data_IF_273010818014
#
_entry.id   IF_273010818014
#
_cell.length_a   1.000
_cell.length_b   1.000
_cell.length_c   1.000
_cell.angle_alpha   90.00
_cell.angle_beta   90.00
_cell.angle_gamma   90.00
#
_symmetry.space_group_name_H-M   'P 1'
#
loop_
_entity.id
_entity.type
_entity.pdbx_description
1 polymer ?
#
# COMPACT_ATOMS: atom_id res chain seq x y z
N UNK A 1 -1.78 18.94 -8.49
CA UNK A 1 -0.99 18.50 -9.50
C UNK A 1 -0.74 19.25 -10.49
N UNK A 2 0.92 18.83 -11.06
CA UNK A 2 1.40 19.86 -11.92
C UNK A 2 0.74 19.06 -13.12
N UNK A 3 1.01 20.19 -14.35
CA UNK A 3 0.27 19.96 -15.31
C UNK A 3 1.25 19.12 -15.91
N UNK A 4 1.13 18.42 -17.27
CA UNK A 4 1.58 16.89 -17.83
C UNK A 4 2.10 15.94 -16.69
N UNK A 5 1.77 15.84 -15.61
CA UNK A 5 2.21 14.93 -14.74
C UNK A 5 1.82 13.29 -15.12
N UNK A 6 2.52 12.62 -13.78
CA UNK A 6 1.75 11.17 -14.24
C UNK A 6 1.18 10.84 -12.61
N UNK A 7 -0.34 10.07 -12.58
CA UNK A 7 -0.88 9.55 -11.82
C UNK A 7 -1.04 7.92 -11.82
N UNK A 8 -0.32 7.36 -10.94
CA UNK A 8 -0.69 6.06 -10.43
C UNK A 8 -1.28 5.58 -9.21
N UNK A 9 -2.08 4.74 -9.78
CA UNK A 9 -3.01 4.14 -9.38
C UNK A 9 -2.96 2.97 -8.67
N UNK A 10 -2.28 3.11 -6.92
CA UNK A 10 -2.04 1.47 -6.67
C UNK A 10 -3.41 1.39 -5.94
N UNK A 11 -4.79 0.90 -5.94
CA UNK A 11 -5.78 0.54 -5.19
C UNK A 11 -6.48 -0.25 -5.96
N UNK A 12 -7.30 -0.75 -5.53
CA UNK A 12 -8.15 -2.65 -5.59
C UNK A 12 -9.52 -1.26 -6.48
N UNK A 13 -10.16 -0.85 -7.42
CA UNK A 13 -11.13 -0.60 -7.79
C UNK A 13 -12.20 -2.03 -8.56
N UNK A 14 -13.61 -1.71 -8.03
CA UNK A 14 -14.19 -2.87 -8.80
C UNK A 14 -14.85 -2.90 -9.88
N UNK A 15 -14.92 -3.51 -10.89
CA UNK A 15 -15.40 -3.65 -12.39
C UNK A 15 -16.20 -2.95 -12.55
N UNK A 16 -17.52 -2.88 -11.33
CA UNK A 16 -18.40 -1.91 -11.36
C UNK A 16 -18.54 -0.55 -11.48
N UNK A 17 -17.02 -0.07 -11.38
CA UNK A 17 -16.72 1.35 -11.52
C UNK A 17 -17.12 1.93 -12.51
N UNK A 18 -17.51 2.57 -13.04
CA UNK A 18 -17.96 3.25 -14.57
C UNK A 18 -17.46 5.00 -15.07
N UNK A 19 -17.52 5.91 -13.72
CA UNK A 19 -17.05 6.95 -14.34
C UNK A 19 -15.53 7.42 -13.30
N UNK A 20 -14.70 8.01 -14.31
CA UNK A 20 -13.62 8.66 -13.39
C UNK A 20 -13.74 10.07 -14.31
N UNK A 21 -13.00 11.45 -13.75
CA UNK A 21 -12.92 12.47 -14.13
C UNK A 21 -11.94 12.66 -15.51
N UNK A 22 -12.41 11.75 -16.85
CA UNK A 22 -11.19 11.84 -17.56
C UNK A 22 -11.50 13.26 -18.68
N UNK A 23 -12.32 13.83 -18.29
CA UNK A 23 -11.90 15.45 -19.15
C UNK A 23 -10.89 15.47 -18.48
N UNK A 24 -10.76 16.38 -17.21
CA UNK A 24 -9.79 16.67 -16.26
C UNK A 24 -8.49 15.63 -16.62
N UNK A 25 -8.14 14.86 -16.79
CA UNK A 25 -6.56 13.97 -17.25
C UNK A 25 -6.98 14.71 -18.77
N UNK A 26 -7.69 14.84 -19.67
CA UNK A 26 -7.29 14.88 -21.35
C UNK A 26 -6.72 16.57 -21.08
N UNK A 27 -7.48 17.68 -20.08
CA UNK A 27 -7.38 19.11 -20.37
C UNK A 27 -5.90 19.58 -19.63
N UNK A 28 -5.68 18.27 -18.66
CA UNK A 28 -4.24 18.51 -17.70
C UNK A 28 -3.18 18.22 -18.25
N UNK A 29 -3.36 17.18 -19.62
CA UNK A 29 -2.22 16.79 -20.17
C UNK A 29 -1.77 14.76 -19.74
N UNK A 30 -2.02 14.64 -18.56
CA UNK A 30 -2.17 13.57 -17.50
C UNK A 30 -1.94 12.25 -18.38
N UNK A 31 -1.09 11.39 -17.83
CA UNK A 31 -0.16 10.00 -17.81
C UNK A 31 -0.80 9.43 -16.58
N UNK A 32 -1.76 8.41 -17.12
CA UNK A 32 -2.31 7.20 -15.87
C UNK A 32 -1.53 6.45 -16.09
N UNK A 33 -1.13 5.54 -14.63
CA UNK A 33 -0.52 4.02 -14.81
C UNK A 33 -1.32 3.74 -13.81
N UNK A 34 -1.88 2.40 -14.14
CA UNK A 34 -2.78 1.99 -13.34
C UNK A 34 -2.32 0.28 -13.70
N UNK A 35 -2.48 -0.57 -11.82
CA UNK A 35 -2.24 -1.83 -12.09
C UNK A 35 -1.72 -2.70 -11.09
N UNK A 36 -1.99 -3.49 -10.41
CA UNK A 36 -1.40 -4.43 -9.27
C UNK A 36 0.33 -4.76 -9.36
N UNK A 37 0.59 -4.04 -8.37
CA UNK A 37 1.93 -4.20 -7.89
C UNK A 37 2.69 -5.09 -8.73
N UNK A 38 3.42 -4.83 -9.55
CA UNK A 38 4.17 -5.97 -10.01
C UNK A 38 5.91 -6.59 -8.74
N UNK A 39 5.03 -7.11 -7.94
CA UNK A 39 5.88 -7.56 -6.85
C UNK A 39 7.40 -8.47 -7.23
N UNK A 40 6.83 -9.80 -8.21
CA UNK A 40 7.83 -10.45 -8.35
C UNK A 40 8.99 -9.48 -9.05
N UNK A 41 8.55 -8.90 -9.67
CA UNK A 41 9.84 -7.92 -10.52
C UNK A 41 10.66 -7.27 -9.72
N UNK A 42 10.05 -6.98 -8.45
CA UNK A 42 10.49 -5.22 -8.06
C UNK A 42 11.18 -6.27 -6.57
N UNK A 43 10.28 -6.99 -6.27
CA UNK A 43 11.72 -7.39 -5.01
C UNK A 43 12.91 -8.29 -4.77
N UNK A 44 13.48 -8.56 -5.93
CA UNK A 44 15.00 -8.59 -5.98
C UNK A 44 15.83 -7.33 -5.62
N UNK A 45 15.30 -6.42 -6.18
CA UNK A 45 15.95 -4.91 -6.25
C UNK A 45 15.76 -3.97 -4.83
N UNK A 46 14.40 -4.39 -4.53
CA UNK A 46 14.07 -4.09 -2.62
C UNK A 46 14.85 -4.30 -1.61
N UNK A 47 14.93 -6.07 -1.87
CA UNK A 47 15.77 -6.59 -1.02
C UNK A 47 17.19 -6.02 -1.00
N UNK A 48 17.86 -5.79 -1.84
CA UNK A 48 19.07 -5.78 -1.83
C UNK A 48 18.64 -3.82 -1.17
N UNK A 49 18.12 -3.17 -1.63
CA UNK A 49 17.79 -2.14 -0.65
C UNK A 49 17.87 -2.07 0.89
N UNK A 50 17.11 -3.05 1.18
CA UNK A 50 17.23 -3.52 2.71
C UNK A 50 18.26 -3.82 3.42
N UNK A 51 18.56 -4.87 2.58
CA UNK A 51 20.07 -5.45 2.78
C UNK A 51 21.04 -4.56 2.84
N UNK A 52 21.56 -3.74 2.22
CA UNK A 52 22.54 -2.29 1.97
C UNK A 52 21.76 -1.05 3.42
N UNK A 53 20.45 -1.37 4.21
CA UNK A 53 20.42 -0.54 4.96
C UNK A 53 19.36 0.98 4.62
N UNK A 54 19.65 1.01 3.39
CA UNK A 54 18.75 2.28 2.57
C UNK A 54 17.76 2.48 3.31
N UNK A 55 16.27 0.80 3.53
CA UNK A 55 15.23 1.28 3.54
C UNK A 55 14.95 0.32 4.87
N UNK A 56 14.40 0.53 6.02
CA UNK A 56 14.05 -0.38 7.04
C UNK A 56 12.75 -0.38 7.12
N UNK A 57 11.78 -1.14 6.53
CA UNK A 57 10.55 -1.59 6.45
C UNK A 57 9.90 -1.81 7.49
N UNK A 58 10.31 -2.06 8.62
CA UNK A 58 10.07 -2.36 9.81
C UNK A 58 9.51 -1.22 10.86
N UNK A 59 9.96 -0.16 10.71
CA UNK A 59 9.77 1.06 10.99
C UNK A 59 8.25 1.51 11.15
N UNK A 60 7.33 1.23 9.79
CA UNK A 60 6.08 1.54 9.39
C UNK A 60 5.05 0.33 10.16
N UNK A 61 5.52 -0.52 11.02
CA UNK A 61 4.82 -1.36 12.01
C UNK A 61 4.93 -0.56 13.20
N UNK A 62 3.37 -0.33 13.54
CA UNK A 62 2.84 0.00 14.66
C UNK A 62 2.51 -0.84 15.68
N UNK A 63 1.77 -1.76 14.91
CA UNK A 63 1.63 -2.50 16.24
C UNK A 63 2.15 -4.16 15.99
N UNK A 64 2.31 -4.90 17.30
CA UNK A 64 2.77 -6.28 17.12
C UNK A 64 1.98 -7.21 17.65
N UNK A 65 1.54 -8.12 17.68
CA UNK A 65 0.71 -9.51 18.46
C UNK A 65 1.10 -10.79 17.92
N UNK A 66 0.76 -11.56 19.33
CA UNK A 66 0.62 -13.38 18.64
C UNK A 66 -0.35 -13.53 17.85
N UNK A 67 -0.03 -14.82 17.28
CA UNK A 67 -0.94 -15.38 16.64
C UNK A 67 -2.61 -15.55 17.47
N UNK A 68 -2.17 -15.80 18.60
CA UNK A 68 -3.42 -16.20 19.39
C UNK A 68 -4.30 -14.67 19.29
N UNK A 69 -3.67 -13.75 19.22
CA UNK A 69 -5.06 -12.95 19.30
C UNK A 69 -5.37 -11.54 17.70
N UNK A 70 -4.92 -12.60 16.77
CA UNK A 70 -5.18 -12.69 15.84
C UNK A 70 -6.57 -11.72 14.78
N UNK A 71 -7.72 -12.20 15.63
CA UNK A 71 -9.01 -11.95 15.75
C UNK A 71 -8.94 -10.15 16.10
N UNK A 72 -8.77 -10.36 17.48
CA UNK A 72 -8.46 -8.68 18.17
C UNK A 72 -8.25 -8.07 16.76
N UNK A 73 -6.79 -8.47 16.83
CA UNK A 73 -5.99 -7.60 15.60
C UNK A 73 -7.08 -7.55 14.53
N UNK A 74 -7.11 -7.89 13.74
CA UNK A 74 -8.47 -7.54 12.73
C UNK A 74 -9.53 -6.80 12.74
N UNK A 75 -9.96 -6.93 14.38
CA UNK A 75 -11.15 -5.74 14.63
C UNK A 75 -10.93 -4.54 14.91
N UNK A 76 -9.07 -4.13 15.57
CA UNK A 76 -9.01 -2.71 16.19
C UNK A 76 -8.41 -2.34 14.69
N UNK A 77 -7.82 -3.38 14.08
CA UNK A 77 -7.59 -2.66 12.38
C UNK A 77 -8.62 -2.36 11.62
N UNK A 78 -9.81 -2.49 11.95
CA UNK A 78 -10.97 -2.72 10.85
C UNK A 78 -11.65 -1.38 11.20
N UNK A 79 -11.72 -1.06 12.81
CA UNK A 79 -12.33 -0.11 13.90
C UNK A 79 -11.31 1.19 13.74
N UNK A 80 -10.29 1.59 12.72
CA UNK A 80 -9.22 1.89 13.02
C UNK A 80 -9.08 2.80 14.02
N UNK A 81 -8.66 2.01 15.12
CA UNK A 81 -8.33 2.34 15.90
C UNK A 81 -6.77 3.31 16.58
N UNK A 82 -6.86 4.75 16.69
CA UNK A 82 -5.58 5.26 17.13
C UNK A 82 -4.37 4.53 17.80
N UNK A 83 -3.37 4.58 16.20
CA UNK A 83 -2.29 3.60 16.32
C UNK A 83 -1.96 2.57 15.53
N UNK A 84 -3.47 1.84 15.35
CA UNK A 84 -3.51 0.92 14.91
C UNK A 84 -3.31 0.88 13.08
N UNK A 85 -2.26 1.47 12.74
CA UNK A 85 -2.08 1.52 11.11
C UNK A 85 -1.21 0.41 10.59
N UNK A 86 -0.64 -0.41 10.80
CA UNK A 86 -0.02 -1.90 10.28
C UNK A 86 0.69 -2.55 11.38
N UNK A 87 -0.24 -3.46 11.34
CA UNK A 87 0.10 -4.66 12.47
C UNK A 87 0.80 -5.76 11.63
N UNK A 88 2.02 -6.27 12.65
CA UNK A 88 2.61 -7.68 12.43
C UNK A 88 2.53 -8.67 13.67
N UNK A 89 2.06 -9.49 12.85
CA UNK A 89 1.66 -11.20 14.02
C UNK A 89 2.95 -11.61 13.77
N UNK A 90 3.22 -11.91 15.00
CA UNK A 90 4.20 -13.05 15.66
C UNK A 90 3.88 -14.53 16.06
N UNK A 91 4.46 -15.32 14.96
CA UNK A 91 4.13 -16.48 14.91
C UNK A 91 4.77 -17.80 16.18
N UNK A 92 5.71 -17.08 16.75
CA UNK A 92 6.77 -17.27 17.80
C UNK A 92 6.74 -17.45 19.12
N UNK A 93 5.22 -16.29 19.63
CA UNK A 93 4.98 -16.28 21.17
C UNK A 93 3.54 -16.53 21.25
#
# INVERSE_FOLDING_TARGET
MAEAGTIGVSGVYPPTLQSYPIGTVLNRNLTVRAGNCPHRALIPELIDVVAAGVLDPGRGVTVREGLGDVVTAYQEFDDHRAGWVKVALDPGT
#
